data_IF_191172050265
#
_entry.id   IF_191172050265
#
_cell.length_a   1.000
_cell.length_b   1.000
_cell.length_c   1.000
_cell.angle_alpha   90.00
_cell.angle_beta   90.00
_cell.angle_gamma   90.00
#
_symmetry.space_group_name_H-M   'P 1'
#
loop_
_entity.id
_entity.type
_entity.pdbx_description
1 polymer ?
#
# COMPACT_ATOMS: atom_id res chain seq x y z
N UNK A 1 -10.12 29.58 -11.00
CA UNK A 1 -10.15 29.09 -9.38
C UNK A 1 -9.90 27.57 -8.68
N UNK A 2 -8.89 27.51 -7.68
CA UNK A 2 -8.20 26.36 -7.38
C UNK A 2 -9.72 25.44 -7.11
N UNK A 3 -9.31 24.14 -7.73
CA UNK A 3 -10.11 22.99 -7.67
C UNK A 3 -10.12 22.22 -6.77
N UNK A 4 -10.90 21.89 -5.73
CA UNK A 4 -10.40 21.55 -4.41
C UNK A 4 -10.58 20.13 -4.36
N UNK A 5 -9.77 19.03 -3.71
CA UNK A 5 -10.39 17.61 -3.48
C UNK A 5 -10.66 17.37 -1.91
N UNK A 6 -11.39 16.28 -1.59
CA UNK A 6 -11.58 15.81 0.16
C UNK A 6 -10.62 14.36 -0.22
N UNK A 7 -9.14 14.75 1.06
CA UNK A 7 -8.64 13.67 1.42
C UNK A 7 -8.63 13.35 2.78
N UNK A 8 -9.32 12.16 2.83
CA UNK A 8 -10.05 11.25 4.20
C UNK A 8 -8.89 10.18 4.81
N UNK A 9 -8.00 10.76 6.13
CA UNK A 9 -7.25 9.83 6.34
C UNK A 9 -8.00 9.10 7.75
N UNK A 10 -8.39 7.49 8.01
CA UNK A 10 -9.11 6.94 8.62
C UNK A 10 -7.38 6.41 9.61
N UNK A 11 -7.87 6.93 10.99
CA UNK A 11 -6.89 5.83 11.83
C UNK A 11 -7.18 5.05 12.67
N UNK A 12 -7.16 4.09 12.74
CA UNK A 12 -7.42 2.87 13.27
C UNK A 12 -6.84 1.84 14.42
N UNK A 13 -7.29 1.29 15.67
CA UNK A 13 -6.51 0.55 16.43
C UNK A 13 -6.61 -0.59 16.05
N UNK A 14 -5.96 -1.18 15.48
CA UNK A 14 -6.09 -2.66 14.96
C UNK A 14 -6.31 -3.71 15.69
N UNK A 15 -7.80 -3.78 15.97
CA UNK A 15 -8.42 -4.78 16.89
C UNK A 15 -8.49 -5.63 16.37
N UNK A 16 -7.63 -7.07 15.65
CA UNK A 16 -7.51 -8.34 14.92
C UNK A 16 -8.61 -9.03 15.02
N UNK A 17 -9.22 -8.95 16.17
CA UNK A 17 -10.24 -10.00 16.73
C UNK A 17 -11.48 -9.83 15.87
N UNK A 18 -11.52 -8.51 15.46
CA UNK A 18 -12.90 -8.24 14.85
C UNK A 18 -12.94 -9.63 13.09
N UNK A 19 -14.49 -9.82 12.98
CA UNK A 19 -14.69 -10.63 12.04
C UNK A 19 -14.24 -9.84 10.71
N UNK A 20 -14.22 -10.41 9.16
CA UNK A 20 -13.87 -9.65 8.21
C UNK A 20 -15.65 -8.83 7.64
N UNK A 21 -16.78 -9.00 8.27
CA UNK A 21 -17.85 -8.71 8.20
C UNK A 21 -17.74 -7.15 8.90
N UNK A 22 -17.20 -7.23 10.32
CA UNK A 22 -17.26 -6.25 10.91
C UNK A 22 -16.35 -5.14 10.58
N UNK A 23 -14.78 -5.08 9.67
CA UNK A 23 -14.04 -4.57 9.15
C UNK A 23 -14.73 -4.03 7.75
N UNK A 24 -15.05 -4.86 6.71
CA UNK A 24 -16.23 -4.13 6.17
C UNK A 24 -17.22 -3.52 6.41
N UNK A 25 -17.74 -3.84 7.16
CA UNK A 25 -19.07 -2.18 7.76
C UNK A 25 -17.99 -1.23 8.24
N UNK A 26 -17.22 -1.02 8.88
CA UNK A 26 -16.27 -0.51 8.81
C UNK A 26 -16.18 0.70 8.14
N UNK A 27 -15.63 0.34 7.22
CA UNK A 27 -14.79 0.92 5.86
C UNK A 27 -16.33 1.39 5.33
N UNK A 28 -17.11 0.77 5.17
CA UNK A 28 -18.35 1.40 4.60
C UNK A 28 -19.66 2.43 5.26
N UNK A 29 -19.08 2.30 6.66
CA UNK A 29 -19.14 3.86 7.29
C UNK A 29 -18.92 4.50 7.08
N UNK A 30 -16.84 4.58 7.11
CA UNK A 30 -16.50 5.85 7.16
C UNK A 30 -16.47 6.37 5.63
N UNK A 31 -16.97 5.44 4.86
CA UNK A 31 -17.13 6.08 3.12
C UNK A 31 -18.06 6.19 3.15
N UNK A 32 -19.31 5.88 4.18
CA UNK A 32 -20.39 6.89 4.01
C UNK A 32 -20.19 8.33 4.15
N UNK A 33 -19.16 8.18 5.33
CA UNK A 33 -19.13 9.57 5.88
C UNK A 33 -18.71 11.07 5.10
N UNK A 34 -17.35 9.61 4.33
CA UNK A 34 -16.63 10.47 3.29
C UNK A 34 -17.23 11.01 2.35
N UNK A 35 -18.35 10.55 1.51
CA UNK A 35 -19.08 10.62 0.49
C UNK A 35 -20.17 11.68 0.98
N UNK A 36 -20.58 11.67 2.14
CA UNK A 36 -21.08 12.89 2.68
C UNK A 36 -20.82 14.00 2.55
N UNK A 37 -19.24 14.46 3.25
CA UNK A 37 -18.58 15.22 2.98
C UNK A 37 -18.28 15.85 1.29
N UNK A 38 -18.29 14.85 0.46
CA UNK A 38 -17.81 15.39 -0.73
C UNK A 38 -19.42 16.06 -1.24
N UNK A 39 -20.33 15.41 -1.31
CA UNK A 39 -22.17 16.62 -1.28
C UNK A 39 -21.99 17.75 -0.68
N UNK A 40 -21.45 17.42 0.77
CA UNK A 40 -21.62 18.67 1.05
C UNK A 40 -20.61 20.13 0.71
N UNK A 41 -19.73 19.88 0.18
CA UNK A 41 -18.67 20.93 -0.11
C UNK A 41 -18.78 21.01 -1.70
N UNK A 42 -19.52 20.26 -2.52
CA UNK A 42 -19.96 19.98 -3.82
C UNK A 42 -19.54 21.00 -4.59
N UNK A 43 -19.50 22.35 -4.35
CA UNK A 43 -19.21 23.45 -5.31
C UNK A 43 -17.96 24.18 -5.52
N UNK A 44 -17.30 23.70 -3.98
CA UNK A 44 -15.52 23.81 -3.87
C UNK A 44 -14.96 22.24 -4.67
N UNK A 45 -15.23 21.72 -4.88
CA UNK A 45 -14.69 20.55 -5.27
C UNK A 45 -14.36 20.70 -6.79
N UNK A 46 -13.17 19.64 -7.40
CA UNK A 46 -12.70 19.59 -8.84
C UNK A 46 -14.07 18.92 -10.01
N UNK A 47 -14.72 19.52 -10.75
CA UNK A 47 -15.05 18.89 -11.61
C UNK A 47 -14.52 17.92 -12.83
N UNK A 48 -13.68 18.16 -12.74
CA UNK A 48 -12.72 17.50 -14.19
C UNK A 48 -11.94 16.06 -13.88
N UNK A 49 -12.15 16.05 -12.57
CA UNK A 49 -11.21 14.25 -11.94
C UNK A 49 -12.34 13.37 -12.10
N UNK A 50 -12.07 11.80 -12.25
CA UNK A 50 -13.08 11.08 -12.33
C UNK A 50 -13.21 10.85 -10.32
N UNK A 51 -12.49 11.22 -9.59
CA UNK A 51 -12.51 11.33 -8.14
C UNK A 51 -12.90 12.39 -7.61
N UNK A 52 -13.80 12.97 -6.40
CA UNK A 52 -13.82 13.89 -5.64
C UNK A 52 -13.07 13.70 -4.34
N UNK A 53 -12.65 12.82 -4.08
CA UNK A 53 -12.16 11.94 -2.97
C UNK A 53 -11.02 11.27 -2.64
N UNK A 54 -10.11 11.00 -1.95
CA UNK A 54 -9.12 10.45 -1.36
C UNK A 54 -9.32 9.85 -0.19
N UNK A 55 -9.69 8.21 0.37
CA UNK A 55 -9.83 7.28 1.20
C UNK A 55 -8.48 6.69 1.36
N UNK A 56 -7.98 7.00 2.82
CA UNK A 56 -6.68 5.67 2.89
C UNK A 56 -7.14 5.09 4.61
N UNK A 57 -7.02 3.86 4.69
CA UNK A 57 -7.16 3.01 5.94
C UNK A 57 -5.73 2.76 6.08
N UNK A 58 -5.59 2.03 7.37
CA UNK A 58 -3.87 1.84 7.79
C UNK A 58 -4.15 0.22 7.23
N UNK A 59 -2.37 0.06 7.78
CA UNK A 59 -2.15 -1.60 7.41
C UNK A 59 -2.94 -2.46 8.35
N UNK A 60 -2.93 -3.63 7.62
CA UNK A 60 -2.91 -4.83 8.06
C UNK A 60 -4.52 -5.24 8.44
N UNK A 61 -5.28 -3.86 7.96
CA UNK A 61 -7.11 -3.88 8.15
C UNK A 61 -7.36 -5.29 7.83
N UNK A 62 -7.37 -5.36 6.84
CA UNK A 62 -8.02 -7.23 6.70
C UNK A 62 -6.54 -8.11 6.80
N UNK A 63 -6.86 -8.80 7.80
CA UNK A 63 -5.98 -9.69 8.37
C UNK A 63 -6.96 -10.69 8.51
N UNK A 64 -6.31 -12.43 8.98
CA UNK A 64 -7.40 -12.96 9.86
C UNK A 64 -7.29 -12.74 11.24
N UNK A 65 -8.86 -13.09 11.28
CA UNK A 65 -9.08 -12.72 12.81
C UNK A 65 -8.22 -13.47 13.67
N UNK A 66 -7.37 -13.27 14.71
CA UNK A 66 -6.74 -13.78 15.47
C UNK A 66 -6.29 -12.83 16.75
N UNK A 67 -5.57 -13.48 17.90
CA UNK A 67 -5.03 -12.96 19.03
C UNK A 67 -3.52 -12.09 18.46
N UNK A 68 -2.89 -13.08 17.47
CA UNK A 68 -1.71 -12.16 16.62
C UNK A 68 -1.85 -11.60 15.38
N UNK A 69 -1.25 -11.25 14.84
CA UNK A 69 -1.39 -10.78 13.02
C UNK A 69 -0.85 -12.06 12.21
N UNK A 70 -2.01 -12.54 12.00
CA UNK A 70 -1.83 -13.59 11.36
C UNK A 70 -2.40 -13.81 9.70
N UNK A 71 -1.76 -14.39 8.52
CA UNK A 71 -2.15 -14.36 7.16
C UNK A 71 -2.93 -14.94 6.82
N UNK A 72 -4.10 -14.30 6.29
CA UNK A 72 -5.24 -14.90 5.88
C UNK A 72 -4.79 -15.76 4.69
N UNK A 73 -5.27 -16.54 4.19
CA UNK A 73 -5.70 -17.56 3.40
C UNK A 73 -5.62 -16.59 1.45
N UNK A 74 -5.56 -17.51 0.51
CA UNK A 74 -5.99 -16.61 -0.56
C UNK A 74 -6.60 -16.69 -1.22
N UNK A 75 -7.96 -17.24 -0.74
CA UNK A 75 -9.45 -17.25 -0.95
C UNK A 75 -9.87 -16.11 -0.07
N UNK A 76 -9.91 -16.11 1.23
CA UNK A 76 -10.35 -15.01 1.83
C UNK A 76 -9.85 -13.66 1.32
N UNK A 77 -8.60 -13.54 0.56
CA UNK A 77 -8.33 -12.28 0.42
C UNK A 77 -9.07 -12.15 -0.94
N UNK A 78 -9.20 -13.13 -1.56
CA UNK A 78 -10.29 -13.44 -2.81
C UNK A 78 -11.80 -12.30 -2.69
N UNK A 79 -12.34 -13.38 -1.36
CA UNK A 79 -13.50 -12.54 -1.10
C UNK A 79 -13.32 -10.87 -0.86
N UNK A 80 -12.02 -10.73 0.12
CA UNK A 80 -12.05 -9.26 0.67
C UNK A 80 -12.10 -8.15 -0.48
N UNK A 81 -11.10 -8.73 -1.65
CA UNK A 81 -11.08 -7.81 -3.19
C UNK A 81 -12.37 -7.89 -3.57
N UNK A 82 -12.93 -8.86 -3.49
CA UNK A 82 -14.40 -8.83 -4.27
C UNK A 82 -15.38 -8.32 -3.54
N UNK A 83 -15.77 -7.62 -2.63
CA UNK A 83 -16.49 -7.10 -1.46
C UNK A 83 -15.75 -5.71 -1.75
N UNK A 84 -14.46 -5.56 -1.48
CA UNK A 84 -14.05 -3.84 -1.40
C UNK A 84 -14.43 -3.19 -2.74
N UNK A 85 -14.24 -4.14 -3.94
CA UNK A 85 -14.77 -3.69 -5.63
C UNK A 85 -16.11 -3.23 -5.31
N UNK A 86 -17.12 -4.05 -4.84
CA UNK A 86 -18.75 -3.51 -4.45
C UNK A 86 -18.35 -2.38 -3.65
N UNK A 87 -17.56 -2.03 -2.73
CA UNK A 87 -17.68 -0.56 -2.30
C UNK A 87 -17.49 0.55 -2.83
N UNK A 88 -16.84 -0.09 -3.63
CA UNK A 88 -15.78 1.09 -4.61
C UNK A 88 -16.94 1.37 -5.86
N UNK A 89 -17.77 0.60 -5.89
CA UNK A 89 -18.78 0.77 -6.77
C UNK A 89 -20.06 1.77 -6.26
N UNK A 90 -20.26 1.81 -4.96
CA UNK A 90 -20.93 1.98 -3.98
C UNK A 90 -20.56 3.58 -3.95
N UNK A 91 -19.32 3.71 -4.03
CA UNK A 91 -19.03 5.00 -3.49
C UNK A 91 -18.06 5.41 -4.95
N UNK A 92 -18.24 6.04 -6.33
CA UNK A 92 -17.32 5.95 -7.21
C UNK A 92 -16.93 7.06 -8.13
N UNK A 93 -17.09 7.98 -6.64
CA UNK A 93 -16.95 9.10 -6.72
C UNK A 93 -15.20 9.25 -5.58
N UNK A 94 -14.98 8.42 -4.56
CA UNK A 94 -13.78 8.31 -3.90
C UNK A 94 -12.55 7.37 -4.50
N UNK A 95 -11.35 7.26 -4.54
CA UNK A 95 -10.24 7.19 -4.86
C UNK A 95 -10.04 6.15 -3.42
N UNK A 96 -10.29 4.96 -3.22
CA UNK A 96 -9.85 4.39 -2.04
C UNK A 96 -8.97 3.32 -2.12
N UNK A 97 -7.75 3.73 -0.64
CA UNK A 97 -7.08 2.40 -0.08
C UNK A 97 -7.19 1.89 1.16
N UNK A 98 -8.53 0.64 1.16
CA UNK A 98 -9.42 0.47 2.20
C UNK A 98 -7.92 -0.21 3.41
N UNK A 99 -6.72 0.34 3.46
CA UNK A 99 -5.80 -0.47 3.92
C UNK A 99 -5.24 -1.64 3.25
N UNK A 100 -4.22 -2.33 4.05
CA UNK A 100 -3.57 -3.66 3.29
C UNK A 100 -4.42 -5.36 3.58
N UNK A 101 -4.06 -5.94 2.83
CA UNK A 101 -4.31 -7.37 2.88
C UNK A 101 -3.53 -8.08 3.47
N UNK A 102 -2.94 -8.89 4.31
CA UNK A 102 -1.84 -9.22 5.14
C UNK A 102 -2.52 -11.10 4.51
N UNK A 103 -1.97 -11.77 3.67
CA UNK A 103 -2.12 -13.04 3.18
C UNK A 103 -1.22 -13.94 2.76
N UNK A 104 -1.03 -15.13 2.88
CA UNK A 104 -0.64 -16.68 2.16
C UNK A 104 -0.70 -17.40 0.99
N UNK A 105 0.51 -17.42 0.55
CA UNK A 105 -0.27 -18.36 -1.03
C UNK A 105 0.52 -19.86 -0.85
N UNK A 106 -0.04 -20.56 -1.59
CA UNK A 106 0.66 -22.09 -1.45
C UNK A 106 1.86 -21.04 -2.34
N UNK A 107 3.18 -22.35 -2.59
CA UNK A 107 4.41 -22.22 -3.01
C UNK A 107 3.74 -22.95 -4.48
N UNK A 108 3.20 -24.44 -4.44
CA UNK A 108 2.49 -25.44 -5.27
C UNK A 108 1.18 -24.99 -5.03
N UNK A 109 0.96 -24.60 -6.34
CA UNK A 109 -0.98 -24.40 -6.64
C UNK A 109 -1.60 -26.32 -6.30
N UNK A 110 -2.42 -26.23 -5.94
CA UNK A 110 -3.39 -27.36 -6.00
C UNK A 110 -4.34 -26.87 -7.19
N UNK A 111 -4.35 -28.03 -8.13
CA UNK A 111 -5.77 -28.03 -9.43
C UNK A 111 -6.94 -27.14 -9.04
N UNK A 112 -6.61 -26.18 -9.96
CA UNK A 112 -8.35 -25.74 -10.29
C UNK A 112 -8.04 -24.30 -9.72
N UNK A 113 -6.63 -23.98 -9.19
CA UNK A 113 -6.02 -22.51 -9.18
C UNK A 113 -5.97 -21.48 -9.95
N UNK A 114 -6.02 -21.96 -11.31
CA UNK A 114 -5.25 -21.86 -12.62
C UNK A 114 -5.76 -20.12 -13.08
N UNK A 115 -6.70 -19.84 -12.58
CA UNK A 115 -7.68 -18.25 -13.17
C UNK A 115 -6.67 -17.53 -12.86
N UNK A 116 -6.29 -16.42 -13.70
CA UNK A 116 -6.01 -14.58 -13.16
C UNK A 116 -7.58 -13.74 -12.59
N UNK A 117 -7.04 -12.93 -11.49
CA UNK A 117 -7.93 -11.52 -11.99
C UNK A 117 -8.23 -11.36 -13.02
N UNK A 118 -9.44 -10.80 -13.50
CA UNK A 118 -9.51 -10.03 -14.63
C UNK A 118 -9.70 -8.38 -14.28
N UNK A 119 -9.27 -7.56 -14.23
CA UNK A 119 -9.27 -6.13 -14.27
C UNK A 119 -10.74 -5.77 -14.80
N UNK A 120 -11.91 -6.49 -15.75
CA UNK A 120 -12.62 -6.25 -16.74
C UNK A 120 -13.76 -6.31 -15.90
N UNK A 121 -13.78 -7.53 -15.45
CA UNK A 121 -15.08 -8.49 -14.98
C UNK A 121 -15.25 -8.19 -13.27
N UNK A 122 -13.79 -7.65 -12.90
CA UNK A 122 -13.41 -7.84 -10.81
C UNK A 122 -13.62 -9.56 -10.83
N UNK A 123 -13.48 -10.33 -11.67
CA UNK A 123 -14.03 -12.10 -11.37
C UNK A 123 -12.34 -12.71 -11.78
N UNK A 124 -12.15 -14.23 -11.51
CA UNK A 124 -11.21 -14.78 -12.16
C UNK A 124 -11.52 -15.82 -12.80
N UNK A 125 -10.98 -14.75 -14.37
CA UNK A 125 -11.55 -15.22 -15.52
C UNK A 125 -10.45 -15.93 -16.89
N UNK A 126 -9.29 -15.04 -16.51
CA UNK A 126 -8.31 -14.76 -17.15
C UNK A 126 -7.75 -16.59 -16.86
N UNK A 127 -7.07 -17.16 -18.43
CA UNK A 127 -6.19 -18.30 -18.43
C UNK A 127 -4.83 -17.91 -17.95
N UNK A 128 -3.91 -18.60 -17.32
CA UNK A 128 -2.73 -18.26 -17.33
C UNK A 128 -2.06 -18.83 -18.02
N UNK A 129 -1.23 -17.52 -19.13
CA UNK A 129 -0.65 -17.87 -20.56
C UNK A 129 0.95 -18.93 -20.17
N UNK A 130 0.81 -18.75 -19.03
CA UNK A 130 2.76 -19.27 -18.91
C UNK A 130 2.38 -20.39 -17.60
N UNK A 131 3.83 -21.43 -17.62
CA UNK A 131 3.48 -22.57 -16.71
C UNK A 131 4.31 -21.90 -15.70
N UNK A 132 3.29 -21.86 -14.78
CA UNK A 132 3.18 -20.58 -13.66
C UNK A 132 4.29 -20.84 -12.94
N UNK A 133 5.61 -21.32 -12.74
CA UNK A 133 6.28 -21.79 -11.94
C UNK A 133 6.21 -20.15 -10.66
N UNK A 134 5.45 -20.66 -9.24
CA UNK A 134 5.67 -19.32 -8.46
C UNK A 134 6.57 -19.53 -7.59
N UNK A 135 7.86 -20.53 -7.48
CA UNK A 135 8.89 -20.87 -7.43
C UNK A 135 10.28 -19.92 -7.74
N UNK A 136 10.33 -20.35 -9.43
CA UNK A 136 10.80 -19.29 -9.99
C UNK A 136 10.87 -18.14 -10.08
N UNK A 137 9.15 -17.63 -9.57
CA UNK A 137 8.94 -15.87 -9.78
C UNK A 137 9.32 -15.95 -8.25
N UNK A 138 9.23 -16.35 -7.26
CA UNK A 138 9.78 -16.38 -5.98
C UNK A 138 11.51 -15.80 -5.90
N UNK A 139 11.64 -16.43 -6.49
CA UNK A 139 13.52 -16.72 -6.43
C UNK A 139 13.76 -15.74 -6.89
N UNK A 140 12.81 -15.35 -8.54
CA UNK A 140 13.68 -13.94 -9.16
C UNK A 140 13.14 -12.88 -8.56
N UNK A 141 12.30 -12.57 -7.92
CA UNK A 141 11.57 -11.49 -6.73
C UNK A 141 12.84 -11.46 -5.79
N UNK A 142 12.96 -12.41 -5.07
CA UNK A 142 13.80 -12.73 -3.80
C UNK A 142 15.00 -12.07 -4.13
N UNK A 143 15.94 -12.28 -5.57
CA UNK A 143 17.20 -12.09 -6.02
C UNK A 143 17.41 -10.39 -6.60
N UNK A 144 15.96 -10.43 -7.17
CA UNK A 144 16.07 -8.78 -7.71
C UNK A 144 15.70 -8.03 -6.31
N UNK A 145 15.50 -8.19 -5.44
CA UNK A 145 15.81 -7.09 -4.25
C UNK A 145 16.98 -6.92 -3.55
N UNK A 146 17.46 -8.63 -3.33
CA UNK A 146 18.70 -8.60 -3.11
C UNK A 146 19.89 -7.70 -3.52
N UNK A 147 19.53 -7.63 -4.86
CA UNK A 147 20.62 -6.86 -5.64
C UNK A 147 20.53 -5.51 -5.07
N UNK A 148 19.53 -4.60 -5.40
CA UNK A 148 18.88 -3.27 -4.58
C UNK A 148 19.23 -2.95 -3.46
N UNK A 149 19.96 -3.38 -2.25
CA UNK A 149 20.06 -3.57 -1.46
C UNK A 149 21.17 -2.11 -1.53
N UNK A 150 21.25 -1.12 -0.76
CA UNK A 150 22.12 -0.22 -0.97
C UNK A 150 23.02 -0.72 0.25
N UNK A 151 24.78 -0.52 0.02
CA UNK A 151 25.63 -1.31 0.89
C UNK A 151 26.08 -2.56 0.64
N UNK A 152 25.65 -3.43 -0.30
CA UNK A 152 26.19 -4.43 -0.66
C UNK A 152 27.67 -4.21 -2.06
N UNK A 153 28.75 -4.18 -1.88
CA UNK A 153 29.28 -4.43 -3.12
C UNK A 153 29.36 -5.25 -4.28
N UNK A 154 29.85 -6.54 -3.43
CA UNK A 154 30.19 -8.13 -4.16
C UNK A 154 29.34 -8.95 -3.89
N UNK A 155 29.61 -10.25 -4.72
CA UNK A 155 28.83 -11.41 -4.78
C UNK A 155 29.70 -12.47 -3.44
N UNK A 156 31.02 -11.71 -3.06
CA UNK A 156 31.25 -12.12 -1.81
C UNK A 156 30.88 -11.83 -0.45
N UNK A 157 30.63 -10.41 -0.43
CA UNK A 157 29.65 -10.16 0.55
C UNK A 157 28.52 -10.86 1.36
N UNK A 158 27.74 -11.32 0.43
CA UNK A 158 26.55 -12.53 0.58
C UNK A 158 26.94 -13.07 0.91
N UNK A 159 28.39 -13.81 1.33
CA UNK A 159 28.27 -15.28 2.13
C UNK A 159 29.06 -15.08 3.70
N UNK A 160 29.54 -14.20 3.50
CA UNK A 160 30.10 -13.49 5.21
C UNK A 160 29.77 -12.53 6.15
N UNK A 161 28.33 -12.07 5.59
CA UNK A 161 27.53 -10.90 6.83
C UNK A 161 26.32 -12.16 7.44
N UNK A 162 26.51 -12.57 8.41
CA UNK A 162 25.42 -12.65 9.19
C UNK A 162 24.53 -11.61 9.48
N UNK A 163 22.50 -12.31 8.99
CA UNK A 163 22.09 -11.17 8.29
C UNK A 163 21.31 -10.91 9.61
N UNK A 164 21.86 -10.84 11.07
CA UNK A 164 20.92 -10.73 12.16
C UNK A 164 21.24 -9.15 12.81
N UNK A 165 21.89 -8.54 11.78
CA UNK A 165 22.24 -7.01 12.34
C UNK A 165 21.55 -6.17 11.43
N UNK A 166 20.00 -5.43 11.88
CA UNK A 166 19.86 -4.69 11.43
C UNK A 166 19.52 -3.75 9.73
N UNK A 167 19.82 -4.99 8.73
CA UNK A 167 19.33 -4.83 7.47
C UNK A 167 17.71 -4.92 6.64
N UNK A 168 17.19 -4.16 6.11
CA UNK A 168 16.40 -4.34 5.35
C UNK A 168 15.14 -4.94 5.28
N UNK A 169 15.49 -5.85 6.16
CA UNK A 169 14.28 -7.13 6.26
C UNK A 169 14.14 -7.29 7.98
N UNK A 170 14.96 -6.30 8.83
CA UNK A 170 14.91 -6.90 10.55
C UNK A 170 14.94 -5.13 10.55
N UNK A 171 13.82 -5.24 11.32
CA UNK A 171 13.79 -3.89 12.56
C UNK A 171 14.45 -5.11 14.01
N UNK A 172 13.73 -5.19 14.55
CA UNK A 172 14.28 -5.67 16.31
C UNK A 172 13.48 -7.18 16.19
N UNK A 173 13.12 -7.36 15.38
CA UNK A 173 11.81 -8.66 14.87
C UNK A 173 12.67 -9.40 14.32
N UNK A 174 12.72 -11.10 14.69
CA UNK A 174 13.71 -12.00 14.13
C UNK A 174 12.65 -12.51 13.45
N UNK A 175 12.94 -12.49 11.99
CA UNK A 175 12.68 -13.02 10.46
C UNK A 175 13.22 -13.65 9.61
N UNK A 176 12.87 -14.50 8.99
CA UNK A 176 14.06 -14.97 8.23
C UNK A 176 14.90 -14.17 7.10
N UNK A 177 16.12 -14.84 7.01
CA UNK A 177 16.52 -13.67 6.18
C UNK A 177 16.58 -14.16 4.76
N UNK A 178 16.87 -13.04 4.00
CA UNK A 178 16.16 -13.37 2.13
C UNK A 178 16.99 -13.95 1.67
N UNK A 179 18.52 -14.65 2.44
CA UNK A 179 19.26 -15.95 2.08
C UNK A 179 18.29 -17.04 2.27
N UNK A 180 18.33 -17.13 3.76
CA UNK A 180 17.41 -18.70 3.84
C UNK A 180 16.26 -18.91 2.83
N UNK A 181 15.55 -17.22 3.15
CA UNK A 181 14.26 -17.78 2.17
C UNK A 181 14.65 -18.42 0.67
N UNK A 182 15.67 -17.32 -0.23
CA UNK A 182 16.35 -18.15 -1.37
C UNK A 182 16.78 -19.23 -1.36
N UNK A 183 17.44 -20.13 -0.58
CA UNK A 183 18.03 -21.21 -0.38
C UNK A 183 17.10 -22.23 -0.06
N UNK A 184 15.76 -22.18 0.63
CA UNK A 184 14.79 -23.00 0.94
C UNK A 184 13.64 -22.90 -0.29
N UNK A 185 13.46 -21.70 -0.90
CA UNK A 185 12.80 -21.44 -2.47
C UNK A 185 14.02 -22.16 -3.60
N UNK A 186 15.19 -22.35 -3.38
CA UNK A 186 16.06 -23.30 -4.47
C UNK A 186 15.99 -24.96 -3.98
N UNK A 187 15.97 -24.92 -2.52
CA UNK A 187 15.31 -27.11 -2.55
C UNK A 187 13.93 -27.20 -2.71
N UNK A 188 13.71 -27.70 -4.09
CA UNK A 188 12.56 -28.53 -4.58
C UNK A 188 11.75 -29.33 -3.22
N UNK A 189 12.39 -30.02 -2.20
CA UNK A 189 11.82 -30.60 -1.49
C UNK A 189 11.00 -29.84 -0.78
N UNK A 190 11.45 -28.69 -0.36
CA UNK A 190 10.79 -27.78 0.68
C UNK A 190 9.73 -27.09 0.10
N UNK A 191 8.54 -26.94 0.86
CA UNK A 191 7.16 -26.14 -0.38
C UNK A 191 6.53 -24.81 0.60
N UNK A 192 7.41 -24.21 1.09
CA UNK A 192 6.81 -22.79 2.09
C UNK A 192 5.74 -22.25 1.76
N UNK A 193 5.01 -21.47 2.50
CA UNK A 193 4.00 -20.56 1.98
C UNK A 193 4.18 -18.94 1.84
N UNK A 194 4.17 -18.53 0.89
CA UNK A 194 4.66 -17.35 0.86
C UNK A 194 3.78 -16.05 1.07
N UNK A 195 4.26 -15.87 2.36
CA UNK A 195 3.72 -14.31 2.88
C UNK A 195 3.49 -13.35 1.86
N UNK A 196 2.60 -12.25 2.19
CA UNK A 196 2.34 -10.97 1.25
C UNK A 196 1.58 -10.42 1.97
N UNK A 197 2.05 -8.88 1.78
CA UNK A 197 0.94 -7.83 2.19
C UNK A 197 0.76 -6.80 1.49
N UNK A 198 -0.31 -6.45 0.66
CA UNK A 198 -1.03 -5.80 -0.46
C UNK A 198 -1.87 -4.93 0.00
N UNK A 199 -1.56 -3.77 -0.38
CA UNK A 199 -2.70 -2.66 -0.76
C UNK A 199 -3.37 -2.41 -1.76
N UNK A 200 -4.69 -2.30 -1.99
CA UNK A 200 -5.05 -1.73 -3.30
C UNK A 200 -5.92 -0.78 -3.26
N UNK A 201 -5.44 0.37 -5.13
CA UNK A 201 -5.97 1.69 -4.87
C UNK A 201 -7.35 0.97 -5.79
N UNK A 202 -8.54 1.84 -5.70
CA UNK A 202 -9.72 1.19 -6.36
C UNK A 202 -10.52 2.35 -6.44
N UNK A 203 -11.38 2.52 -7.76
CA UNK A 203 -12.01 3.84 -7.92
C UNK A 203 -13.34 2.80 -9.01
N UNK A 204 -14.29 3.21 -8.63
CA UNK A 204 -15.71 3.04 -9.27
C UNK A 204 -16.09 1.82 -9.55
N UNK A 205 -15.33 0.71 -8.57
CA UNK A 205 -15.36 -0.97 -8.94
C UNK A 205 -14.55 -1.62 -9.57
N UNK A 206 -13.24 -0.65 -10.02
CA UNK A 206 -12.03 -0.96 -11.09
C UNK A 206 -11.20 -1.14 -9.90
N UNK A 207 -10.12 -1.93 -10.05
CA UNK A 207 -8.60 -2.02 -9.51
C UNK A 207 -7.76 -1.49 -9.99
N UNK A 208 -7.43 0.02 -9.87
CA UNK A 208 -7.00 0.96 -10.47
C UNK A 208 -5.30 0.19 -10.19
N UNK A 209 -4.91 0.06 -9.14
CA UNK A 209 -3.47 -0.57 -8.61
C UNK A 209 -3.96 -1.49 -7.31
N UNK A 210 -2.39 -2.16 -7.14
CA UNK A 210 -1.81 -2.86 -6.15
C UNK A 210 -0.81 -3.22 -5.83
N UNK A 211 -0.13 -1.88 -4.71
CA UNK A 211 0.90 -2.71 -4.20
C UNK A 211 1.51 -3.42 -3.17
N UNK A 212 2.14 -4.53 -3.94
CA UNK A 212 3.22 -5.58 -2.70
C UNK A 212 3.95 -5.04 -1.91
N UNK A 213 3.77 -5.00 -0.40
CA UNK A 213 5.14 -4.49 0.80
C UNK A 213 6.64 -4.99 -0.05
N UNK A 214 7.48 -4.33 0.40
CA UNK A 214 8.66 -4.78 -0.21
C UNK A 214 9.57 -5.03 0.83
N UNK A 215 9.61 -4.61 1.87
CA UNK A 215 10.29 -4.85 3.29
C UNK A 215 9.38 -5.55 4.22
N UNK A 216 10.29 -6.88 4.91
CA UNK A 216 9.36 -7.16 5.73
C UNK A 216 9.71 -6.76 7.22
N UNK A 217 8.68 -6.68 8.10
CA UNK A 217 8.75 -6.25 9.53
C UNK A 217 8.03 -6.88 10.42
N UNK A 218 8.18 -8.24 10.41
CA UNK A 218 7.26 -9.15 11.46
C UNK A 218 6.24 -9.53 10.45
N UNK A 219 5.74 -9.68 8.87
CA UNK A 219 5.39 -10.54 8.42
C UNK A 219 5.57 -12.22 8.44
N UNK A 220 6.65 -12.61 8.79
CA UNK A 220 7.04 -13.53 8.86
C UNK A 220 7.67 -13.92 10.56
N UNK A 221 7.41 -13.36 11.16
CA UNK A 221 7.97 -13.47 12.97
C UNK A 221 7.83 -14.70 13.34
N UNK A 222 8.78 -15.33 13.77
CA UNK A 222 8.29 -16.52 14.73
C UNK A 222 8.57 -17.89 13.48
N UNK A 223 8.57 -17.38 12.47
CA UNK A 223 8.11 -18.56 11.06
C UNK A 223 9.76 -19.43 10.70
N UNK A 224 10.05 -20.15 10.29
CA UNK A 224 11.03 -20.79 9.59
C UNK A 224 10.65 -20.41 8.12
N UNK A 225 11.86 -20.38 7.36
CA UNK A 225 11.63 -19.90 6.05
C UNK A 225 11.26 -20.98 5.28
N UNK A 226 10.97 -22.40 5.65
CA UNK A 226 10.09 -23.75 5.15
C UNK A 226 8.33 -23.49 5.69
N UNK A 227 8.33 -22.74 6.74
CA UNK A 227 6.91 -22.91 6.92
C UNK A 227 6.26 -21.64 6.06
N UNK A 228 6.77 -20.37 6.45
CA UNK A 228 6.41 -19.17 5.80
C UNK A 228 7.42 -18.42 5.28
N UNK A 229 7.58 -17.81 3.66
CA UNK A 229 8.50 -16.70 3.17
C UNK A 229 8.08 -16.01 3.17
N UNK A 230 8.45 -14.68 3.69
CA UNK A 230 7.46 -13.51 3.14
C UNK A 230 8.96 -13.04 1.97
N UNK A 231 8.34 -12.91 0.53
CA UNK A 231 8.23 -12.46 -0.78
C UNK A 231 8.25 -10.77 -0.79
N UNK A 232 9.16 -10.40 -1.10
CA UNK A 232 9.02 -8.72 -1.58
C UNK A 232 8.04 -8.63 -2.98
N UNK A 233 7.29 -7.65 -2.72
CA UNK A 233 6.71 -7.10 -3.68
C UNK A 233 7.55 -6.65 -5.18
N UNK A 234 7.01 -5.76 -5.91
CA UNK A 234 7.62 -5.87 -7.35
C UNK A 234 6.90 -4.26 -7.49
N UNK A 235 8.52 -3.53 -8.11
CA UNK A 235 8.65 -1.87 -8.29
C UNK A 235 7.66 -0.92 -8.79
N UNK A 236 6.58 -2.05 -9.35
CA UNK A 236 5.98 -1.00 -10.89
C UNK A 236 4.52 -0.45 -10.79
N UNK A 237 4.30 0.41 -9.56
CA UNK A 237 3.07 0.55 -9.22
C UNK A 237 3.22 2.27 -9.26
N UNK A 238 3.17 2.74 -9.71
CA UNK A 238 2.70 4.74 -9.20
C UNK A 238 1.63 4.84 -10.46
N UNK A 239 0.40 4.82 -10.50
CA UNK A 239 -0.61 5.01 -11.29
C UNK A 239 -0.92 6.13 -11.49
N UNK A 240 -1.35 6.31 -12.60
CA UNK A 240 -2.13 7.22 -13.06
C UNK A 240 -3.70 7.41 -12.85
N UNK A 241 -4.12 8.80 -12.33
CA UNK A 241 -6.16 8.73 -12.24
C UNK A 241 -6.19 10.11 -12.85
N UNK A 242 -6.77 10.05 -14.05
CA UNK A 242 -7.61 11.74 -13.95
C UNK A 242 -6.25 12.96 -14.38
N UNK A 243 -4.58 12.12 -14.81
CA UNK A 243 -3.82 13.15 -14.92
C UNK A 243 -2.52 12.82 -13.45
N UNK A 244 -3.35 12.67 -12.81
CA UNK A 244 -2.81 13.24 -11.49
C UNK A 244 -1.81 11.29 -11.21
N UNK A 245 -0.60 11.45 -11.26
CA UNK A 245 0.06 10.27 -10.67
C UNK A 245 0.63 10.43 -9.26
N UNK A 246 0.02 8.82 -8.56
CA UNK A 246 0.20 8.11 -7.08
C UNK A 246 1.40 7.40 -7.03
N UNK A 247 2.41 7.35 -5.71
CA UNK A 247 3.33 6.57 -5.18
C UNK A 247 2.54 5.78 -3.71
N UNK A 248 2.58 4.85 -3.81
CA UNK A 248 2.36 4.29 -2.30
C UNK A 248 3.65 3.20 -1.91
N UNK A 249 3.11 3.54 -0.54
CA UNK A 249 4.04 2.63 0.35
C UNK A 249 3.45 2.16 1.86
N UNK A 250 3.80 0.68 1.93
CA UNK A 250 3.38 -0.14 3.37
C UNK A 250 4.37 0.15 4.02
N UNK A 251 4.17 0.77 5.03
CA UNK A 251 4.67 1.03 6.72
C UNK A 251 6.61 1.21 6.79
N UNK A 252 6.86 -0.17 6.95
CA UNK A 252 8.65 -0.01 6.51
C UNK A 252 8.98 0.31 5.60
N UNK A 253 8.48 -0.02 3.86
CA UNK A 253 8.39 0.76 2.76
C UNK A 253 9.24 2.29 3.00
N UNK A 254 8.32 3.04 3.75
CA UNK A 254 8.12 4.41 4.09
C UNK A 254 9.76 4.88 4.73
N UNK A 255 9.91 4.15 5.99
CA UNK A 255 11.15 3.82 6.86
C UNK A 255 12.40 3.66 6.12
N UNK A 256 12.58 2.51 4.98
CA UNK A 256 13.33 2.73 4.10
C UNK A 256 12.81 3.43 2.64
N UNK A 257 12.71 4.41 2.68
CA UNK A 257 12.40 5.47 1.57
C UNK A 257 12.37 4.66 -0.11
N UNK A 258 11.58 3.76 -0.15
CA UNK A 258 11.45 2.71 -1.06
C UNK A 258 11.37 3.36 -2.23
N UNK A 259 10.19 4.45 -2.60
CA UNK A 259 9.66 5.45 -3.42
C UNK A 259 10.93 6.65 -3.80
N UNK A 260 11.51 7.45 -2.71
CA UNK A 260 12.26 8.11 -2.77
C UNK A 260 13.45 7.81 -3.63
N UNK A 261 14.12 6.23 -3.26
CA UNK A 261 15.15 6.19 -3.85
C UNK A 261 15.00 5.04 -5.04
N UNK A 262 14.11 5.29 -5.36
CA UNK A 262 13.59 4.57 -6.84
C UNK A 262 13.57 5.82 -8.00
N UNK A 263 13.67 6.78 -7.54
CA UNK A 263 13.18 8.42 -8.28
C UNK A 263 12.00 8.24 -9.23
N UNK A 264 10.93 7.75 -8.03
CA UNK A 264 10.09 7.52 -9.49
C UNK A 264 9.33 9.08 -9.30
N UNK A 265 9.37 9.94 -9.25
CA UNK A 265 9.68 11.19 -9.53
C UNK A 265 9.07 11.80 -10.82
N UNK A 266 8.33 12.75 -10.97
CA UNK A 266 6.63 12.90 -10.28
C UNK A 266 5.82 12.47 -9.47
N UNK A 267 6.15 12.39 -8.40
CA UNK A 267 3.96 12.22 -7.77
C UNK A 267 3.70 13.08 -7.10
N UNK A 268 1.91 13.38 -7.73
CA UNK A 268 0.93 14.00 -6.60
C UNK A 268 1.14 14.36 -5.41
N UNK A 269 0.43 12.41 -5.52
CA UNK A 269 0.37 12.01 -4.19
C UNK A 269 1.46 10.75 -4.04
N UNK A 270 1.71 10.90 -2.54
CA UNK A 270 2.59 9.74 -2.36
C UNK A 270 1.62 9.40 -0.82
N UNK A 271 1.05 7.97 -1.21
CA UNK A 271 -0.04 7.11 0.03
C UNK A 271 1.16 6.38 0.91
N UNK A 272 1.03 6.45 1.76
CA UNK A 272 1.97 5.65 3.09
C UNK A 272 0.55 5.22 3.79
N UNK A 273 0.63 4.07 4.23
CA UNK A 273 -0.29 3.01 4.96
C UNK A 273 0.21 2.22 5.65
N UNK A 274 -0.08 2.31 7.10
CA UNK A 274 1.00 1.59 8.21
C UNK A 274 0.37 1.03 9.29
N UNK A 275 1.04 0.37 10.02
CA UNK A 275 0.80 -0.12 11.28
C UNK A 275 2.03 0.22 12.27
N UNK A 276 1.71 1.99 12.32
CA UNK A 276 2.80 2.53 12.68
C UNK A 276 4.21 2.57 11.79
N UNK A 277 4.58 3.99 11.24
CA UNK A 277 5.77 4.35 10.85
C UNK A 277 5.94 6.00 10.95
N UNK A 278 7.00 6.27 11.09
CA UNK A 278 7.23 7.80 11.36
C UNK A 278 6.79 8.51 10.16
N UNK A 279 6.38 9.71 9.84
CA UNK A 279 6.36 10.28 8.85
C UNK A 279 7.74 11.18 8.24
N UNK A 280 8.95 10.51 8.06
CA UNK A 280 9.96 11.21 7.92
C UNK A 280 9.78 12.16 6.38
N UNK A 281 10.44 13.20 6.47
CA UNK A 281 10.19 14.27 5.42
C UNK A 281 11.06 13.42 4.31
N UNK A 282 12.47 13.24 4.40
CA UNK A 282 13.77 12.37 4.06
C UNK A 282 13.43 11.56 3.18
N UNK A 283 12.65 11.01 2.93
CA UNK A 283 11.52 9.88 2.30
C UNK A 283 10.49 10.00 1.80
N UNK A 284 9.91 11.12 1.42
CA UNK A 284 8.45 12.03 1.10
C UNK A 284 8.91 11.86 -0.32
N UNK A 285 8.56 11.23 -0.95
CA UNK A 285 8.73 11.02 -2.97
C UNK A 285 7.89 11.95 -3.50
N UNK A 286 6.80 12.95 -2.55
CA UNK A 286 6.28 13.75 -3.80
C UNK A 286 6.61 14.94 -4.29
N UNK A 287 6.45 15.30 -5.57
CA UNK A 287 6.71 16.50 -6.15
C UNK A 287 6.50 17.78 -5.76
N UNK A 288 7.31 19.02 -6.03
CA UNK A 288 6.75 20.18 -5.47
C UNK A 288 5.49 20.15 -6.48
N UNK A 289 4.20 21.31 -5.29
CA UNK A 289 2.99 20.98 -5.08
C UNK A 289 2.03 19.83 -4.92
N UNK A 290 3.05 18.94 -4.59
CA UNK A 290 2.31 17.68 -4.20
C UNK A 290 1.88 16.80 -3.07
N UNK A 291 1.23 16.08 -2.44
CA UNK A 291 0.91 15.79 -1.11
C UNK A 291 1.61 14.38 -0.74
N UNK A 292 1.68 14.48 0.55
CA UNK A 292 2.06 13.26 1.62
C UNK A 292 0.71 13.00 2.01
N UNK A 293 0.65 11.66 2.26
CA UNK A 293 -0.69 11.38 2.55
C UNK A 293 -0.89 9.79 3.59
N UNK A 294 -0.92 10.22 4.70
CA UNK A 294 -0.29 9.06 5.65
C UNK A 294 -1.44 8.34 6.47
N UNK A 295 -2.12 7.31 6.52
CA UNK A 295 -2.91 6.75 7.27
C UNK A 295 -2.11 5.81 8.56
N UNK A 296 -2.56 5.81 9.53
CA UNK A 296 -1.66 4.80 9.95
C UNK A 296 -2.59 4.71 11.50
N UNK A 297 -2.30 3.43 12.07
CA UNK A 297 -3.02 2.70 13.78
C UNK A 297 -2.51 3.47 14.42
N UNK A 298 -1.26 4.75 14.45
CA UNK A 298 -1.74 5.44 15.78
C UNK A 298 -1.44 6.95 14.71
N UNK A 299 -2.90 7.69 15.31
CA UNK A 299 -3.38 8.60 15.49
C UNK A 299 -2.27 9.38 15.20
N UNK A 300 -1.60 9.68 16.31
CA UNK A 300 -0.41 10.76 15.73
C UNK A 300 0.96 10.83 14.98
N UNK A 301 0.64 9.85 14.09
CA UNK A 301 1.40 9.31 12.62
C UNK A 301 0.77 9.43 11.45
N UNK A 302 -0.62 10.00 11.81
CA UNK A 302 -1.53 9.68 10.79
C UNK A 302 -1.39 11.19 10.20
N UNK A 303 -0.86 11.59 8.78
CA UNK A 303 -0.71 13.18 8.59
C UNK A 303 -0.63 13.70 7.36
N UNK A 304 -0.92 14.64 6.90
CA UNK A 304 -0.90 15.47 5.73
C UNK A 304 0.20 16.16 5.66
N UNK A 305 0.46 16.42 4.83
CA UNK A 305 1.83 17.08 4.40
C UNK A 305 1.83 17.95 3.11
N UNK A 306 2.24 18.78 2.73
CA UNK A 306 2.50 19.36 1.06
C UNK A 306 4.04 20.00 0.85
N UNK A 307 4.35 19.91 -0.41
CA UNK A 307 5.26 19.84 -0.74
C UNK A 307 4.81 21.52 -1.10
N UNK A 308 5.45 23.00 -1.27
CA UNK A 308 5.39 23.85 -2.22
C UNK A 308 5.60 23.96 -3.10
N UNK A 309 5.11 25.04 -4.02
CA UNK A 309 6.20 25.14 -5.90
C UNK A 309 7.40 25.26 -5.15
N UNK A 310 7.92 25.79 -3.90
CA UNK A 310 9.35 26.50 -4.14
C UNK A 310 10.15 25.11 -3.55
N UNK A 311 9.20 23.85 -3.12
CA UNK A 311 10.19 22.53 -2.79
C UNK A 311 9.88 22.54 -1.30
N UNK A 312 9.76 23.60 -0.29
CA UNK A 312 9.72 23.36 1.06
C UNK A 312 8.43 22.35 1.40
N UNK A 313 8.89 21.58 2.58
CA UNK A 313 7.83 20.49 2.87
C UNK A 313 7.07 21.27 4.56
N UNK A 314 5.74 21.15 4.48
CA UNK A 314 4.81 22.09 5.47
C UNK A 314 4.17 20.85 5.89
N UNK A 315 4.00 20.82 6.76
CA UNK A 315 2.95 19.84 7.66
C UNK A 315 1.48 20.40 8.11
N UNK A 316 0.63 20.00 7.13
CA UNK A 316 -0.27 20.61 7.68
C UNK A 316 -1.55 20.12 7.77
N UNK A 317 -0.96 19.12 8.54
CA UNK A 317 -2.06 17.69 9.91
C UNK A 317 -3.15 18.84 10.62
N UNK A 318 -2.35 20.14 11.50
CA UNK A 318 -3.32 20.50 12.23
C UNK A 318 -3.83 21.86 11.62
N UNK A 319 -3.33 22.14 10.35
CA UNK A 319 -3.68 23.65 9.69
C UNK A 319 -5.19 23.82 9.72
N UNK A 320 -6.00 24.35 10.09
CA UNK A 320 -7.00 24.93 9.94
C UNK A 320 -7.86 25.10 8.69
N UNK A 321 -7.10 25.83 8.23
CA UNK A 321 -7.28 26.18 6.60
C UNK A 321 -7.50 25.22 5.51
N UNK A 322 -6.95 23.84 5.98
CA UNK A 322 -7.29 22.49 5.36
C UNK A 322 -8.36 21.76 5.98
N UNK A 323 -8.25 21.66 7.17
CA UNK A 323 -8.99 20.65 8.01
C UNK A 323 -9.84 20.95 8.50
N UNK A 324 -10.96 20.26 7.69
CA UNK A 324 -12.63 20.36 7.79
C UNK A 324 -12.92 19.76 9.08
N UNK A 325 -13.11 18.65 9.02
CA UNK A 325 -13.66 17.61 9.62
C UNK A 325 -12.28 16.79 10.93
N UNK A 326 -12.97 17.26 11.95
CA UNK A 326 -11.85 16.91 13.24
C UNK A 326 -12.25 15.62 13.19
N UNK A 327 -11.62 14.29 13.78
CA UNK A 327 -11.97 13.23 14.36
C UNK A 327 -12.33 13.25 15.86
N UNK A 328 -12.96 12.55 16.09
CA UNK A 328 -13.24 12.57 17.31
C UNK A 328 -11.93 11.41 18.15
N UNK A 329 -12.08 10.98 19.18
CA UNK A 329 -11.28 9.69 19.70
C UNK A 329 -11.62 8.37 19.42
N UNK A 330 -13.58 8.71 19.38
CA UNK A 330 -14.01 7.22 18.39
C UNK A 330 -14.23 6.84 17.20
N UNK A 331 -14.24 7.91 16.52
CA UNK A 331 -14.40 8.05 15.07
C UNK A 331 -12.64 7.78 14.14
N UNK A 332 -11.76 8.46 14.85
CA UNK A 332 -10.52 8.55 14.17
C UNK A 332 -10.63 8.94 12.88
N UNK A 333 -11.11 9.53 12.44
CA UNK A 333 -11.58 9.75 10.77
C UNK A 333 -11.22 11.35 10.29
N UNK A 334 -10.65 11.72 9.75
CA UNK A 334 -9.47 13.21 9.70
C UNK A 334 -10.31 13.41 8.17
N UNK A 335 -10.34 14.74 7.68
CA UNK A 335 -11.04 15.05 6.23
C UNK A 335 -10.65 16.27 6.62
N UNK A 336 -9.82 16.70 5.24
CA UNK A 336 -9.01 17.47 4.79
C UNK A 336 -9.79 18.21 3.19
N UNK A 337 -9.80 19.51 3.30
CA UNK A 337 -10.57 19.96 1.76
C UNK A 337 -8.63 20.88 1.47
N UNK A 338 -8.49 20.53 0.10
CA UNK A 338 -6.98 21.15 0.21
C UNK A 338 -7.25 21.23 -1.72
N UNK A 339 -6.26 22.39 -2.02
CA UNK A 339 -6.50 22.53 -3.36
C UNK A 339 -5.97 21.48 -3.80
N UNK A 340 -6.36 21.03 -5.33
CA UNK A 340 -5.60 19.89 -6.04
C UNK A 340 -3.82 20.74 -6.58
N UNK A 341 -2.87 19.53 -6.91
CA UNK A 341 -2.10 19.62 -7.12
C UNK A 341 -1.92 20.04 -8.83
N UNK A 342 -1.07 21.41 -8.50
CA UNK A 342 -1.30 21.88 -10.25
C UNK A 342 -0.47 20.29 -11.56
N UNK A 343 -1.13 20.25 -12.13
CA UNK A 343 -1.02 18.92 -13.26
C UNK A 343 0.73 19.26 -13.88
N UNK A 344 0.84 18.18 -13.58
CA UNK A 344 2.60 17.85 -14.18
C UNK A 344 2.39 18.51 -15.62
N UNK A 345 3.27 19.58 -15.66
CA UNK A 345 3.83 20.17 -17.07
C UNK A 345 4.37 18.92 -17.54
N UNK A 346 4.08 18.54 -18.81
CA UNK A 346 4.65 17.75 -19.16
C UNK A 346 6.16 18.04 -19.49
N UNK A 347 7.19 17.90 -19.23
CA UNK A 347 8.44 18.04 -19.57
C UNK A 347 8.42 18.64 -21.11
N UNK A 348 8.86 19.89 -21.01
CA UNK A 348 8.68 20.54 -23.16
C UNK A 348 9.58 19.58 -23.30
N UNK A 349 8.96 18.49 -24.89
CA UNK A 349 10.16 17.48 -25.21
C UNK A 349 10.98 18.85 -25.87
N UNK A 350 11.76 18.64 -25.68
CA UNK A 350 13.07 19.34 -25.93
C UNK A 350 13.02 18.91 -27.55
N UNK A 351 13.20 19.99 -28.16
CA UNK A 351 12.78 19.99 -29.67
C UNK A 351 14.57 19.66 -30.13
N UNK A 352 14.73 18.63 -30.48
CA UNK A 352 16.01 17.81 -30.69
C UNK A 352 16.52 18.55 -32.33
#
# INVERSE_FOLDING_TARGET
>A
MPENIVIALWSYDNRWERSLESRLLGIDVKLTTVNKWIRDSAAELTTALPFKGIFLAPEYFFTSPDTERFPMSELERIDVESKLLGLSRKYPQILMVPGTVFYRKQLVRAPGFDLKFDPATGQRTLAKTSPNDRRARAIQKTRAYIVKIPGQRTPADWDLLDWHGAGYNAGVNPVPSLRDIRTTLGDNTKTPRLAKNAAYMLLGGRRIAKYDKQTDFGEAIGCSPEDLAFIPGSYKQCPEVGGYRFGMEICFDHANAMLARRNVQPLHFHLVVSDWVDSSVGNMAMSAGGYFVHASTNYAESSLWRRTLAGATEDITQDNAYWRWKSTPTTRLDGYLVPLPAPLVPPRRAQI
#
